data_IF_441192118940
#
_entry.id   IF_441192118940
#
_cell.length_a   1.000
_cell.length_b   1.000
_cell.length_c   1.000
_cell.angle_alpha   90.00
_cell.angle_beta   90.00
_cell.angle_gamma   90.00
#
_symmetry.space_group_name_H-M   'P 1'
#
loop_
_entity.id
_entity.type
_entity.pdbx_description
1 polymer ?
#
# COMPACT_ATOMS: atom_id res chain seq x y z
N UNK A 1 42.72 12.69 51.92
CA UNK A 1 43.07 13.93 50.90
C UNK A 1 44.01 13.16 50.11
N UNK A 2 43.42 13.06 48.34
CA UNK A 2 42.71 13.65 48.16
C UNK A 2 42.21 12.53 46.55
N UNK A 3 40.90 11.78 46.74
CA UNK A 3 40.68 11.52 45.54
C UNK A 3 40.30 12.43 43.99
N UNK A 4 41.04 11.95 42.95
CA UNK A 4 40.79 12.88 41.63
C UNK A 4 39.93 12.02 40.69
N UNK A 5 38.46 11.69 40.75
CA UNK A 5 37.69 11.33 39.54
C UNK A 5 37.80 12.00 38.53
N UNK A 6 38.38 11.72 37.61
CA UNK A 6 38.57 12.01 36.22
C UNK A 6 37.00 11.91 35.78
N UNK A 7 35.83 11.81 35.44
CA UNK A 7 34.67 11.61 34.84
C UNK A 7 35.05 11.12 33.60
N UNK A 8 34.42 10.36 33.50
CA UNK A 8 33.81 9.82 32.09
C UNK A 8 33.18 10.89 31.14
N UNK A 9 32.90 11.49 30.92
CA UNK A 9 31.85 12.21 30.06
C UNK A 9 31.82 11.12 28.64
N UNK A 10 30.82 10.03 29.12
CA UNK A 10 30.25 9.28 28.26
C UNK A 10 29.32 10.12 27.38
N UNK A 11 29.69 10.68 26.07
CA UNK A 11 28.53 11.42 25.20
C UNK A 11 28.42 9.92 24.73
N UNK A 12 27.27 9.27 25.24
CA UNK A 12 25.99 8.08 24.32
C UNK A 12 25.86 8.61 22.46
N UNK A 13 26.87 8.34 22.18
CA UNK A 13 26.23 8.26 20.71
C UNK A 13 24.84 6.89 20.13
N UNK A 14 23.73 7.85 20.70
CA UNK A 14 22.42 7.33 20.18
C UNK A 14 22.86 6.60 18.88
N UNK A 15 23.23 5.42 19.01
CA UNK A 15 23.33 4.62 17.57
C UNK A 15 21.51 4.86 16.35
N UNK A 16 22.30 5.40 15.71
CA UNK A 16 21.16 5.79 14.91
C UNK A 16 20.66 4.37 14.03
N UNK A 17 19.62 3.34 14.12
CA UNK A 17 19.36 1.95 13.83
C UNK A 17 18.65 2.27 12.97
N UNK A 18 19.48 1.92 11.59
CA UNK A 18 18.44 1.95 9.92
C UNK A 18 16.92 1.14 10.48
N UNK A 19 16.26 2.21 9.76
CA UNK A 19 14.66 1.87 9.74
C UNK A 19 14.73 0.33 8.82
N UNK A 20 14.08 -0.56 9.12
CA UNK A 20 13.56 -1.93 8.53
C UNK A 20 12.60 -1.96 7.88
N UNK A 21 11.59 -2.69 7.08
CA UNK A 21 10.61 -2.95 6.57
C UNK A 21 9.76 -4.47 6.27
N UNK A 22 8.95 -4.66 6.38
CA UNK A 22 8.63 -6.53 6.68
C UNK A 22 7.59 -6.02 4.94
N UNK A 23 8.47 -7.13 4.30
CA UNK A 23 8.20 -7.92 2.88
C UNK A 23 6.21 -7.86 2.93
N UNK A 24 6.05 -6.91 2.30
CA UNK A 24 4.49 -7.18 1.86
C UNK A 24 4.35 -8.35 1.31
N UNK A 25 3.15 -9.21 1.58
CA UNK A 25 2.30 -10.16 1.19
C UNK A 25 1.22 -10.21 0.27
N UNK A 26 0.93 -11.20 -0.80
CA UNK A 26 0.26 -11.08 -1.92
C UNK A 26 -0.72 -12.93 -2.12
N UNK A 27 -1.61 -12.68 -2.61
CA UNK A 27 -2.88 -13.69 -2.67
C UNK A 27 -3.38 -13.27 -3.54
N UNK A 28 -2.87 -14.59 -4.41
CA UNK A 28 -4.71 -14.31 -6.26
C UNK A 28 -5.43 -15.55 -5.85
N UNK A 29 -6.69 -14.79 -5.44
CA UNK A 29 -7.93 -16.22 -5.22
C UNK A 29 -8.08 -17.19 -6.60
N UNK A 30 -8.63 -17.87 -6.33
CA UNK A 30 -9.36 -18.66 -7.41
C UNK A 30 -9.91 -17.95 -8.02
N UNK A 31 -11.03 -17.17 -8.20
CA UNK A 31 -11.84 -16.62 -8.84
C UNK A 31 -11.02 -15.39 -9.38
N UNK A 32 -10.06 -14.62 -9.25
CA UNK A 32 -8.96 -14.01 -10.23
C UNK A 32 -8.39 -14.68 -11.22
N UNK A 33 -8.13 -15.80 -11.03
CA UNK A 33 -7.65 -16.84 -12.13
C UNK A 33 -8.75 -17.55 -13.34
N UNK A 34 -10.10 -17.77 -12.48
CA UNK A 34 -11.20 -17.94 -13.68
C UNK A 34 -11.59 -16.45 -14.92
N UNK A 35 -11.21 -16.08 -13.70
CA UNK A 35 -11.98 -14.32 -14.30
C UNK A 35 -10.98 -14.19 -15.47
N UNK A 36 -9.50 -14.27 -15.26
CA UNK A 36 -8.66 -13.61 -16.18
C UNK A 36 -8.40 -14.73 -17.40
N UNK A 37 -9.35 -15.79 -17.44
CA UNK A 37 -8.94 -16.97 -18.38
C UNK A 37 -10.20 -16.65 -18.75
N UNK A 38 -11.48 -16.17 -18.54
CA UNK A 38 -12.88 -16.07 -19.17
C UNK A 38 -12.03 -15.12 -20.16
N UNK A 39 -11.63 -14.05 -19.61
CA UNK A 39 -11.17 -13.04 -20.36
C UNK A 39 -10.00 -12.97 -21.54
N UNK A 40 -9.23 -13.70 -20.76
CA UNK A 40 -7.98 -14.31 -21.81
C UNK A 40 -8.96 -15.23 -23.00
N UNK A 41 -10.02 -15.47 -23.39
CA UNK A 41 -10.58 -16.51 -24.10
C UNK A 41 -11.23 -15.81 -24.95
N UNK A 42 -12.46 -15.05 -24.23
CA UNK A 42 -12.99 -14.31 -24.91
C UNK A 42 -13.02 -12.95 -25.62
N UNK A 43 -11.85 -12.20 -24.91
CA UNK A 43 -11.59 -10.71 -25.69
C UNK A 43 -10.38 -10.39 -25.68
N UNK A 44 -9.20 -11.25 -24.94
CA UNK A 44 -8.14 -10.51 -25.35
C UNK A 44 -7.20 -11.46 -25.82
N UNK A 45 -7.60 -13.05 -26.33
CA UNK A 45 -7.01 -13.80 -27.40
C UNK A 45 -5.42 -13.30 -27.41
N UNK A 46 -4.65 -12.92 -28.65
CA UNK A 46 -3.06 -13.26 -28.07
C UNK A 46 -2.85 -11.65 -27.74
N UNK A 47 -3.70 -10.66 -27.59
CA UNK A 47 -3.12 -9.65 -27.05
C UNK A 47 -2.74 -9.98 -25.64
N UNK A 48 -1.33 -9.59 -25.18
CA UNK A 48 -0.59 -9.42 -24.69
C UNK A 48 -0.52 -7.79 -23.55
N UNK A 49 -1.07 -7.23 -24.24
CA UNK A 49 -0.87 -5.74 -23.37
C UNK A 49 -1.24 -5.30 -21.68
N UNK A 50 -0.61 -4.54 -21.39
CA UNK A 50 -0.80 -4.53 -19.72
C UNK A 50 -2.36 -4.19 -18.98
N UNK A 51 -2.62 -4.65 -18.52
CA UNK A 51 -4.02 -5.11 -18.23
C UNK A 51 -4.02 -3.81 -16.32
N UNK A 52 -4.78 -3.11 -16.47
CA UNK A 52 -4.61 -2.43 -14.89
C UNK A 52 -6.04 -3.02 -14.16
N UNK A 53 -5.26 -3.28 -12.97
CA UNK A 53 -6.31 -4.18 -12.25
C UNK A 53 -6.45 -3.12 -10.64
N UNK A 54 -7.26 -3.76 -9.84
CA UNK A 54 -7.24 -3.05 -8.43
C UNK A 54 -7.24 -4.56 -7.81
N UNK A 55 -6.25 -4.00 -6.38
CA UNK A 55 -5.87 -4.97 -5.53
C UNK A 55 -6.19 -4.63 -4.17
N UNK A 56 -6.49 -5.23 -3.30
CA UNK A 56 -7.48 -4.90 -1.97
C UNK A 56 -6.54 -5.43 -0.93
N UNK A 57 -6.18 -4.64 0.22
CA UNK A 57 -5.76 -5.46 1.26
C UNK A 57 -6.84 -4.89 2.71
N UNK A 58 -6.18 -4.96 4.08
CA UNK A 58 -7.08 -4.40 5.11
C UNK A 58 -5.83 -4.46 5.76
N UNK A 59 -5.94 -3.28 7.17
CA UNK A 59 -4.89 -3.46 8.57
C UNK A 59 -4.91 -4.61 9.11
N UNK A 60 -4.24 -5.15 9.48
CA UNK A 60 -3.86 -6.18 10.43
C UNK A 60 -4.66 -6.48 11.89
N UNK A 61 -5.69 -7.81 11.52
CA UNK A 61 -6.97 -7.57 12.48
C UNK A 61 -6.80 -8.94 13.41
N UNK A 62 -5.19 -9.46 13.40
CA UNK A 62 -5.05 -10.15 14.20
C UNK A 62 -3.36 -10.34 14.32
N UNK A 63 -3.08 -10.30 16.08
CA UNK A 63 -1.84 -10.42 16.01
C UNK A 63 -0.51 -11.30 15.72
N UNK A 64 -1.09 -11.76 15.28
CA UNK A 64 0.09 -13.26 14.90
C UNK A 64 -0.15 -13.45 13.23
N UNK A 65 -0.92 -13.13 12.35
CA UNK A 65 -1.20 -13.02 11.07
C UNK A 65 -1.27 -11.53 10.02
N UNK A 66 0.05 -11.33 10.11
CA UNK A 66 -0.10 -10.07 8.65
C UNK A 66 -1.36 -10.02 7.45
N UNK A 67 -1.80 -8.87 7.41
CA UNK A 67 -2.74 -8.73 6.24
C UNK A 67 -1.82 -9.22 5.07
N UNK A 68 -2.23 -9.17 3.26
CA UNK A 68 -1.86 -9.48 2.41
C UNK A 68 -2.50 -8.77 1.49
N UNK A 69 -2.17 -8.22 0.67
CA UNK A 69 -2.79 -7.79 -1.15
C UNK A 69 -3.29 -8.70 -1.52
N UNK A 70 -4.88 -8.81 -1.44
CA UNK A 70 -5.62 -9.90 -2.59
C UNK A 70 -6.12 -9.61 -3.46
N UNK A 71 -6.26 -10.04 -4.52
CA UNK A 71 -6.57 -9.83 -5.95
C UNK A 71 -7.90 -10.89 -6.04
N UNK A 72 -9.14 -10.58 -6.55
CA UNK A 72 -10.54 -11.22 -6.58
C UNK A 72 -10.86 -10.78 -8.26
N UNK A 73 -11.88 -11.87 -7.97
CA UNK A 73 -12.51 -11.73 -9.82
C UNK A 73 -13.11 -10.22 -9.78
N UNK A 74 -13.31 -9.15 -9.01
CA UNK A 74 -13.61 -7.84 -9.02
C UNK A 74 -12.16 -7.33 -9.35
N UNK A 75 -11.42 -7.80 -9.47
CA UNK A 75 -9.94 -6.56 -9.25
C UNK A 75 -9.48 -6.90 -11.24
N UNK A 76 -10.31 -7.59 -12.05
CA UNK A 76 -9.95 -7.11 -13.62
C UNK A 76 -11.10 -6.53 -14.03
N UNK A 77 -10.91 -5.54 -14.78
CA UNK A 77 -11.57 -4.31 -15.33
C UNK A 77 -12.94 -5.53 -15.93
N UNK A 78 -14.20 -4.73 -15.48
CA UNK A 78 -15.92 -4.93 -15.71
C UNK A 78 -15.60 -4.81 -17.52
N UNK A 79 -16.24 -5.63 -18.25
CA UNK A 79 -15.97 -5.08 -19.63
C UNK A 79 -17.54 -4.75 -19.87
N UNK A 80 -17.14 -4.08 -21.03
CA UNK A 80 -18.40 -3.02 -21.52
C UNK A 80 -20.02 -3.81 -21.88
N UNK A 81 -20.27 -4.93 -21.59
CA UNK A 81 -21.32 -5.78 -21.90
C UNK A 81 -22.11 -6.18 -20.67
N UNK A 82 -21.25 -5.97 -19.47
CA UNK A 82 -21.57 -6.00 -17.77
C UNK A 82 -22.72 -4.72 -17.53
N UNK A 83 -23.87 -3.91 -18.08
CA UNK A 83 -24.48 -3.21 -18.11
C UNK A 83 -25.27 -3.18 -16.26
N UNK A 84 -24.42 -3.25 -15.52
CA UNK A 84 -24.63 -2.86 -14.32
C UNK A 84 -23.84 -1.87 -13.73
N UNK A 85 -24.08 -0.85 -14.02
CA UNK A 85 -24.43 0.64 -13.48
C UNK A 85 -23.14 0.77 -12.99
N UNK A 86 -21.87 1.21 -13.54
CA UNK A 86 -21.13 2.46 -12.88
C UNK A 86 -19.95 2.32 -13.01
N UNK A 87 -19.02 2.71 -14.16
CA UNK A 87 -17.77 3.38 -14.14
C UNK A 87 -16.84 3.82 -13.26
N UNK A 88 -16.82 3.49 -11.90
CA UNK A 88 -15.76 4.00 -10.64
C UNK A 88 -14.82 2.51 -10.10
N UNK A 89 -13.95 3.32 -9.69
CA UNK A 89 -12.92 2.36 -8.69
C UNK A 89 -13.74 1.46 -7.93
N UNK A 90 -13.73 0.52 -8.09
CA UNK A 90 -14.60 -0.21 -6.92
C UNK A 90 -14.28 0.29 -5.66
N UNK A 91 -15.51 0.91 -4.78
CA UNK A 91 -15.59 1.30 -3.94
C UNK A 91 -14.87 0.57 -2.82
N UNK A 92 -13.67 1.03 -2.02
CA UNK A 92 -13.34 0.24 -1.09
C UNK A 92 -14.23 0.30 -0.16
N UNK A 93 -14.11 -1.03 0.78
CA UNK A 93 -15.05 -1.03 1.52
C UNK A 93 -13.89 -1.08 3.01
N UNK A 94 -14.53 -1.13 4.52
CA UNK A 94 -13.95 -1.52 6.02
C UNK A 94 -12.96 -2.42 5.61
N UNK A 95 -12.85 -3.73 5.11
CA UNK A 95 -11.92 -4.53 4.69
C UNK A 95 -11.50 -4.65 3.21
N UNK A 96 -11.44 -4.00 2.47
CA UNK A 96 -10.85 -3.73 0.93
C UNK A 96 -10.45 -2.69 0.94
N UNK A 97 -9.72 -2.13 1.13
CA UNK A 97 -9.03 -0.42 0.51
C UNK A 97 -8.26 -1.16 -0.83
N UNK A 98 -8.92 -0.09 -1.52
CA UNK A 98 -8.54 -0.60 -3.12
C UNK A 98 -7.05 0.48 -3.53
N UNK A 99 -5.94 -0.48 -4.10
CA UNK A 99 -4.89 -0.27 -4.26
C UNK A 99 -4.94 -0.52 -6.27
N UNK A 100 -4.36 0.32 -6.92
CA UNK A 100 -4.08 0.20 -8.54
C UNK A 100 -3.05 -0.55 -8.49
N UNK A 101 -3.14 -1.66 -9.77
CA UNK A 101 -1.84 -2.09 -10.00
C UNK A 101 -1.53 -2.52 -11.29
N UNK A 102 -0.90 -3.36 -12.05
CA UNK A 102 -0.74 -3.44 -13.31
C UNK A 102 -0.65 -5.12 -13.73
N UNK A 103 -1.00 -5.56 -14.35
CA UNK A 103 -0.95 -7.28 -14.94
C UNK A 103 -0.52 -7.00 -16.06
N UNK A 104 1.01 -7.94 -15.81
CA UNK A 104 1.15 -8.55 -17.41
C UNK A 104 1.64 -9.75 -17.61
N UNK A 105 0.14 -10.26 -18.69
CA UNK A 105 0.15 -11.75 -18.46
C UNK A 105 0.49 -12.19 -19.73
N UNK A 106 1.63 -13.03 -20.17
CA UNK A 106 1.98 -13.43 -21.45
C UNK A 106 1.59 -14.88 -22.04
N UNK A 107 1.76 -14.50 -23.42
CA UNK A 107 1.23 -16.24 -23.85
C UNK A 107 2.04 -17.14 -23.91
N UNK A 108 3.11 -17.44 -23.64
CA UNK A 108 4.37 -18.26 -23.17
C UNK A 108 5.14 -18.46 -21.95
N UNK A 109 5.60 -19.20 -21.68
CA UNK A 109 6.75 -19.77 -20.60
C UNK A 109 7.65 -18.69 -20.68
N UNK A 110 8.03 -19.24 -22.08
CA UNK A 110 9.09 -18.65 -22.61
C UNK A 110 9.31 -17.35 -22.49
N UNK A 111 8.31 -16.51 -22.71
CA UNK A 111 7.96 -15.23 -22.62
C UNK A 111 7.86 -14.40 -20.92
N UNK A 112 7.44 -15.36 -20.53
CA UNK A 112 7.31 -14.77 -19.18
C UNK A 112 9.07 -15.63 -18.68
N UNK A 113 9.71 -15.86 -18.65
CA UNK A 113 10.66 -16.23 -18.18
C UNK A 113 11.63 -15.22 -18.64
N UNK A 114 11.78 -14.48 -19.74
CA UNK A 114 12.91 -13.72 -20.76
C UNK A 114 11.74 -11.89 -20.43
N UNK A 115 11.24 -11.74 -19.47
CA UNK A 115 10.31 -10.39 -19.19
C UNK A 115 11.50 -10.12 -18.26
N UNK A 116 12.13 -9.00 -18.83
CA UNK A 116 12.90 -7.64 -17.94
C UNK A 116 12.16 -7.17 -16.58
N UNK A 117 12.24 -8.05 -15.63
CA UNK A 117 11.40 -7.63 -14.03
C UNK A 117 11.65 -6.61 -13.79
N UNK A 118 13.23 -6.34 -14.02
CA UNK A 118 13.88 -4.94 -13.63
C UNK A 118 13.38 -3.96 -13.88
N UNK A 119 13.22 -3.41 -15.62
CA UNK A 119 12.69 -2.63 -15.97
C UNK A 119 11.28 -2.70 -15.57
N UNK A 120 10.47 -3.56 -15.86
CA UNK A 120 8.96 -3.26 -15.23
C UNK A 120 9.09 -2.59 -14.00
N UNK A 121 9.37 -3.18 -13.01
CA UNK A 121 9.16 -2.72 -11.84
C UNK A 121 10.23 -1.31 -11.61
N UNK A 122 10.87 -0.77 -12.65
CA UNK A 122 11.08 0.92 -12.58
C UNK A 122 10.40 1.76 -12.85
N UNK A 123 9.02 0.91 -13.97
CA UNK A 123 8.35 1.57 -14.74
C UNK A 123 7.08 2.03 -13.81
N UNK A 124 6.64 0.81 -12.88
CA UNK A 124 5.76 1.43 -12.33
C UNK A 124 6.58 1.76 -10.78
N UNK A 125 7.20 1.85 -10.38
CA UNK A 125 8.23 2.70 -9.49
C UNK A 125 7.79 4.48 -9.79
N UNK A 126 8.44 4.15 -10.88
CA UNK A 126 8.66 5.73 -11.70
C UNK A 126 7.12 6.53 -11.86
N UNK A 127 6.00 5.56 -11.88
CA UNK A 127 4.47 6.04 -11.51
C UNK A 127 4.10 6.72 -10.78
N UNK A 128 4.79 5.87 -9.35
CA UNK A 128 4.32 6.73 -7.98
C UNK A 128 5.43 7.65 -8.03
N UNK A 129 6.76 7.97 -9.04
CA UNK A 129 7.27 9.06 -8.59
C UNK A 129 6.60 10.29 -8.87
N UNK A 130 5.83 9.71 -10.17
CA UNK A 130 5.67 10.69 -10.88
C UNK A 130 3.85 11.34 -10.09
N UNK A 131 3.45 10.17 -9.63
CA UNK A 131 1.96 11.16 -8.87
C UNK A 131 2.72 11.35 -7.44
N UNK A 132 3.62 11.25 -6.76
CA UNK A 132 4.22 12.22 -5.66
C UNK A 132 4.51 13.20 -6.35
N UNK A 133 5.13 13.73 -7.45
CA UNK A 133 5.54 15.28 -8.29
C UNK A 133 4.50 16.00 -8.30
N UNK A 134 3.58 15.51 -8.81
CA UNK A 134 2.45 16.08 -9.09
C UNK A 134 1.35 16.20 -8.24
N UNK A 135 1.18 15.88 -7.08
CA UNK A 135 0.35 15.96 -6.08
C UNK A 135 -0.29 15.01 -6.07
N UNK A 136 -0.97 14.11 -7.31
CA UNK A 136 -2.10 12.86 -6.89
C UNK A 136 -1.98 11.87 -5.87
N UNK A 137 -1.07 11.84 -4.98
CA UNK A 137 -0.45 11.09 -3.76
C UNK A 137 -1.19 11.37 -2.76
N UNK A 138 -1.05 13.19 -2.97
CA UNK A 138 -1.89 13.59 -1.80
C UNK A 138 -3.50 13.69 -1.54
N UNK A 139 -3.89 13.98 -2.55
CA UNK A 139 -5.26 13.36 -3.43
C UNK A 139 -6.00 12.49 -3.20
N UNK A 140 -5.41 11.24 -4.02
CA UNK A 140 -5.40 9.72 -3.97
C UNK A 140 -3.81 9.22 -2.92
N UNK A 141 -4.13 8.91 -1.45
CA UNK A 141 -2.81 8.36 -1.20
C UNK A 141 -3.06 6.70 -1.58
N UNK A 142 -3.86 5.97 -1.71
CA UNK A 142 -4.16 4.98 -2.25
C UNK A 142 -2.51 4.21 -3.30
N UNK A 143 -2.66 5.45 -4.18
CA UNK A 143 -1.73 5.15 -5.22
C UNK A 143 -0.35 4.62 -5.06
N UNK A 144 0.19 5.16 -3.72
CA UNK A 144 1.75 5.10 -3.70
C UNK A 144 1.93 3.49 -3.20
N UNK A 145 0.46 2.73 -2.57
CA UNK A 145 0.70 1.18 -2.51
C UNK A 145 0.80 0.56 -3.58
N UNK A 146 0.85 0.95 -4.73
CA UNK A 146 1.17 0.54 -6.27
C UNK A 146 1.62 -0.66 -6.66
N UNK A 147 1.40 -1.49 -6.92
CA UNK A 147 1.83 -3.12 -7.22
C UNK A 147 1.39 -3.60 -9.08
N UNK A 148 2.74 -4.26 -8.85
CA UNK A 148 2.99 -5.14 -10.31
C UNK A 148 2.59 -6.58 -9.81
N UNK A 149 1.91 -6.71 -10.93
CA UNK A 149 1.72 -8.71 -11.34
C UNK A 149 2.19 -8.92 -12.74
N UNK A 150 3.16 -9.70 -12.43
CA UNK A 150 3.22 -10.69 -13.95
C UNK A 150 2.99 -11.78 -14.23
N UNK A 151 2.48 -12.44 -14.82
CA UNK A 151 1.81 -13.83 -15.16
C UNK A 151 2.01 -15.05 -16.17
N UNK A 152 1.66 -15.69 -16.39
CA UNK A 152 1.70 -16.45 -17.38
C UNK A 152 0.39 -17.57 -16.84
N UNK A 153 -0.72 -17.41 -17.55
CA UNK A 153 -1.51 -18.63 -18.16
C UNK A 153 -1.84 -19.82 -18.59
N UNK A 154 -1.25 -20.71 -18.22
CA UNK A 154 -1.30 -22.04 -19.38
C UNK A 154 -2.69 -22.56 -18.52
N UNK A 155 -3.71 -21.83 -20.31
CA UNK A 155 -5.44 -22.62 -20.31
C UNK A 155 -5.62 -24.01 -20.58
N UNK A 156 -4.21 -24.53 -20.81
CA UNK A 156 -4.52 -26.22 -21.37
C UNK A 156 -4.67 -27.11 -19.74
N UNK A 157 -3.50 -26.63 -19.22
CA UNK A 157 -2.88 -27.42 -18.49
C UNK A 157 -3.98 -26.79 -16.97
N UNK A 158 -4.96 -25.24 -17.15
CA UNK A 158 -5.01 -24.99 -15.88
C UNK A 158 -4.36 -25.16 -14.57
N UNK A 159 -2.96 -24.44 -15.39
CA UNK A 159 -1.68 -24.08 -14.36
C UNK A 159 -1.06 -22.53 -14.55
N UNK A 160 -1.10 -21.20 -13.29
CA UNK A 160 -0.85 -20.56 -13.42
C UNK A 160 0.47 -19.94 -12.80
N UNK A 161 1.12 -19.37 -13.35
CA UNK A 161 2.65 -19.05 -13.26
C UNK A 161 2.56 -17.31 -13.04
N UNK A 162 3.13 -17.19 -11.14
CA UNK A 162 2.80 -15.40 -11.19
C UNK A 162 3.48 -14.85 -10.10
N UNK A 163 3.69 -13.66 -10.49
CA UNK A 163 4.84 -12.97 -9.43
C UNK A 163 4.87 -11.66 -9.42
N UNK A 164 4.29 -11.37 -7.66
CA UNK A 164 3.94 -9.70 -7.41
C UNK A 164 5.57 -9.14 -7.22
N UNK A 165 5.11 -7.91 -7.35
CA UNK A 165 6.21 -6.85 -6.80
C UNK A 165 5.33 -5.60 -6.23
N UNK A 166 6.09 -5.18 -5.43
CA UNK A 166 5.40 -4.03 -4.89
C UNK A 166 7.08 -2.95 -4.75
N UNK A 167 6.66 -2.27 -5.57
CA UNK A 167 7.63 -0.79 -6.20
C UNK A 167 7.77 -0.11 -4.92
N UNK A 168 8.84 0.35 -3.88
CA UNK A 168 9.09 1.04 -2.91
C UNK A 168 10.58 1.96 -3.07
N UNK A 169 10.56 3.04 -2.89
CA UNK A 169 11.73 4.19 -3.50
C UNK A 169 12.44 3.55 -2.34
N UNK A 170 13.79 3.58 -2.43
CA UNK A 170 14.94 3.67 -1.65
C UNK A 170 15.14 4.74 -1.36
N UNK A 171 15.20 5.13 -0.26
CA UNK A 171 16.17 6.62 0.37
C UNK A 171 17.32 6.48 0.62
N UNK A 172 18.41 7.70 0.16
CA UNK A 172 19.88 8.03 0.17
C UNK A 172 19.86 9.04 1.00
N UNK A 173 20.51 9.54 2.38
CA UNK A 173 20.74 8.48 2.85
C UNK A 173 19.16 7.50 3.56
N UNK A 174 19.88 6.15 3.87
CA UNK A 174 18.53 5.54 4.53
C UNK A 174 17.94 6.09 5.64
N UNK A 175 17.07 5.96 5.83
CA UNK A 175 15.83 6.71 7.07
C UNK A 175 16.59 5.61 8.18
N UNK A 176 16.29 6.58 9.12
CA UNK A 176 17.41 6.50 10.38
C UNK A 176 16.19 6.10 11.65
N UNK A 177 15.56 5.15 12.45
CA UNK A 177 14.85 4.97 13.14
C UNK A 177 15.57 5.72 14.24
N UNK A 178 14.53 6.51 14.73
CA UNK A 178 14.61 7.21 16.46
C UNK A 178 13.84 6.49 17.72
N UNK A 179 13.04 6.07 17.74
CA UNK A 179 12.10 5.32 18.59
C UNK A 179 11.18 4.36 17.88
N UNK A 180 10.87 3.23 18.30
CA UNK A 180 9.49 2.79 18.53
C UNK A 180 8.97 2.61 19.72
N UNK A 181 7.47 2.72 19.99
CA UNK A 181 6.97 2.71 21.01
C UNK A 181 5.22 2.06 20.16
N UNK A 182 4.55 1.58 21.57
CA UNK A 182 3.50 0.88 21.00
C UNK A 182 2.57 1.84 21.09
N UNK A 183 1.72 1.70 20.37
CA UNK A 183 0.32 2.89 20.03
C UNK A 183 -0.51 2.90 21.10
N UNK A 184 -0.45 1.85 22.09
CA UNK A 184 -1.22 1.90 23.21
C UNK A 184 -0.73 2.95 24.30
N UNK A 185 0.36 3.17 24.11
CA UNK A 185 0.85 4.45 25.09
C UNK A 185 0.67 5.91 25.13
N UNK A 186 0.35 6.03 23.45
CA UNK A 186 -0.19 7.16 23.01
C UNK A 186 -1.99 7.27 22.81
N UNK A 187 -2.60 6.99 23.91
CA UNK A 187 -4.14 7.63 24.58
C UNK A 187 -5.20 7.05 23.73
N UNK A 188 -6.15 6.95 24.29
CA UNK A 188 -7.58 6.51 23.58
C UNK A 188 -8.29 6.90 22.97
N UNK A 189 -7.89 8.74 22.95
CA UNK A 189 -8.24 9.26 22.31
C UNK A 189 -7.87 8.87 20.51
N UNK A 190 -6.51 8.64 20.17
CA UNK A 190 -6.27 8.55 19.33
C UNK A 190 -7.16 7.16 18.55
N UNK A 191 -7.55 5.59 19.17
CA UNK A 191 -8.35 4.61 18.45
C UNK A 191 -9.45 4.80 18.27
N UNK A 192 -10.08 6.18 19.33
CA UNK A 192 -11.60 6.56 19.09
C UNK A 192 -11.57 7.46 17.74
N UNK A 193 -11.07 8.09 17.39
CA UNK A 193 -10.66 8.68 15.88
C UNK A 193 -10.68 7.74 14.83
N UNK A 194 -9.55 6.82 15.17
CA UNK A 194 -9.00 5.86 14.11
C UNK A 194 -10.75 4.81 14.05
N UNK A 195 -11.08 4.18 14.95
CA UNK A 195 -12.64 3.88 14.82
C UNK A 195 -13.54 4.55 13.96
N UNK A 196 -13.76 6.14 14.27
CA UNK A 196 -14.11 6.88 13.63
C UNK A 196 -14.09 6.99 11.66
N UNK A 197 -12.91 7.18 11.52
CA UNK A 197 -12.40 7.03 10.40
C UNK A 197 -12.77 5.85 9.58
N UNK A 198 -12.37 4.55 10.11
CA UNK A 198 -12.99 2.84 9.39
C UNK A 198 -14.08 3.07 9.30
N UNK A 199 -15.08 3.44 10.51
CA UNK A 199 -16.97 3.82 9.89
C UNK A 199 -17.11 4.35 9.13
N UNK A 200 -16.59 4.74 8.59
CA UNK A 200 -17.30 6.29 7.70
C UNK A 200 -16.94 5.25 6.26
N UNK A 201 -17.96 5.24 5.37
CA UNK A 201 -17.94 4.62 4.11
C UNK A 201 -17.23 5.76 3.26
N UNK A 202 -16.76 7.06 3.48
CA UNK A 202 -16.34 8.15 3.15
C UNK A 202 -14.47 7.83 3.13
N UNK A 203 -14.35 7.40 4.41
CA UNK A 203 -12.68 7.19 4.96
C UNK A 203 -12.08 6.08 4.76
N UNK A 204 -13.35 4.99 5.41
CA UNK A 204 -12.72 3.59 5.40
C UNK A 204 -11.52 2.84 4.11
N UNK A 205 -11.55 3.44 3.83
CA UNK A 205 -10.86 2.59 2.74
C UNK A 205 -9.65 3.68 1.93
N UNK A 206 -9.44 4.40 2.83
CA UNK A 206 -7.93 5.69 2.85
C UNK A 206 -7.12 5.18 3.23
N UNK A 207 -6.09 5.03 3.52
CA UNK A 207 -4.81 4.31 3.36
C UNK A 207 -4.06 4.83 4.40
N UNK A 208 -3.89 6.23 4.18
CA UNK A 208 -2.88 7.13 4.38
C UNK A 208 -3.89 8.24 5.12
N UNK A 209 -2.95 9.21 6.19
CA UNK A 209 -3.61 10.15 7.04
C UNK A 209 -3.08 10.77 8.01
N UNK A 210 -3.13 12.09 8.05
CA UNK A 210 -2.45 12.96 9.40
C UNK A 210 -3.71 12.17 10.71
N UNK A 211 -2.95 11.90 11.83
CA UNK A 211 -3.43 12.40 13.06
C UNK A 211 -3.34 13.81 13.87
N UNK A 212 -3.83 14.67 13.90
CA UNK A 212 -3.36 15.97 14.72
C UNK A 212 -3.66 15.54 16.03
N UNK A 213 -3.12 15.83 17.34
CA UNK A 213 -3.52 15.54 18.77
C UNK A 213 -3.27 17.41 19.28
N UNK A 214 -4.07 17.47 19.65
CA UNK A 214 -4.13 19.23 20.01
C UNK A 214 -4.05 18.87 22.35
N UNK A 215 -3.89 19.97 22.09
CA UNK A 215 -2.95 20.10 23.81
C UNK A 215 -3.79 19.79 25.20
N UNK A 216 -5.49 19.49 24.15
CA UNK A 216 -6.01 18.51 25.10
C UNK A 216 -6.16 17.20 25.62
N UNK A 217 -5.25 16.87 24.49
CA UNK A 217 -5.12 14.80 24.25
C UNK A 217 -6.16 15.02 23.69
N UNK A 218 -7.08 15.38 23.22
CA UNK A 218 -7.70 15.47 21.81
C UNK A 218 -7.52 14.90 20.49
N UNK A 219 -7.60 13.90 19.85
CA UNK A 219 -7.05 13.25 18.18
C UNK A 219 -8.13 13.37 17.28
N UNK A 220 -8.13 13.97 16.11
CA UNK A 220 -8.40 13.85 15.43
C UNK A 220 -7.81 12.84 13.63
N UNK A 221 -8.29 13.25 13.03
CA UNK A 221 -7.87 12.47 11.54
C UNK A 221 -8.20 13.44 10.50
N UNK A 222 -7.01 13.51 9.89
CA UNK A 222 -7.58 14.38 8.54
C UNK A 222 -6.79 14.10 7.24
N UNK A 223 -7.06 14.47 6.04
CA UNK A 223 -6.90 13.83 4.73
C UNK A 223 -5.37 14.35 4.89
N UNK A 224 -4.77 13.83 3.83
CA UNK A 224 -3.00 14.43 3.71
C UNK A 224 -3.40 15.89 2.66
N UNK A 225 -4.40 15.84 1.90
CA UNK A 225 -5.03 17.23 1.19
C UNK A 225 -5.03 18.64 1.92
N UNK A 226 -4.94 18.47 3.59
CA UNK A 226 -5.94 19.14 4.69
C UNK A 226 -4.68 19.17 5.30
N UNK A 227 -3.34 19.33 4.83
CA UNK A 227 -2.16 19.10 5.60
C UNK A 227 -1.94 20.73 6.65
N UNK A 228 -2.77 21.86 5.78
CA UNK A 228 -2.39 23.41 6.80
C UNK A 228 -3.12 23.29 7.53
N UNK A 229 -4.56 22.72 7.85
CA UNK A 229 -4.76 22.56 8.85
C UNK A 229 -5.00 21.92 10.01
N UNK A 230 -3.41 21.27 9.65
CA UNK A 230 -2.97 21.32 10.70
C UNK A 230 -2.10 21.38 11.37
N UNK A 231 -1.11 22.75 10.86
CA UNK A 231 0.10 24.01 11.24
C UNK A 231 -0.17 24.39 12.27
N UNK A 232 -1.91 24.30 13.42
CA UNK A 232 -2.06 25.34 14.25
C UNK A 232 -0.67 24.91 15.23
N UNK A 233 -0.45 26.17 16.40
CA UNK A 233 0.52 26.64 17.45
C UNK A 233 0.35 25.16 18.09
N UNK A 234 1.44 24.43 18.62
CA UNK A 234 1.48 23.56 19.92
C UNK A 234 0.63 22.66 19.36
N UNK A 235 -0.08 22.00 18.51
CA UNK A 235 -0.32 20.45 18.11
C UNK A 235 0.71 19.33 17.75
N UNK A 236 0.54 18.22 17.96
CA UNK A 236 1.19 17.68 17.84
C UNK A 236 0.82 16.47 16.25
N UNK A 237 1.96 15.77 15.12
CA UNK A 237 1.22 15.68 14.40
C UNK A 237 1.81 14.29 14.10
N UNK A 238 0.76 13.07 13.72
CA UNK A 238 1.62 11.69 13.50
C UNK A 238 1.20 11.81 11.88
N UNK A 239 1.89 10.90 11.12
CA UNK A 239 1.54 10.57 9.91
C UNK A 239 1.26 8.94 10.03
N UNK A 240 -0.29 8.72 9.56
CA UNK A 240 -1.02 7.62 9.63
C UNK A 240 -0.75 6.65 8.38
N UNK A 241 -0.66 5.58 8.53
CA UNK A 241 -1.13 4.29 7.79
C UNK A 241 -1.67 3.27 7.66
N UNK A 242 -2.48 2.38 7.00
CA UNK A 242 -3.17 1.16 7.21
C UNK A 242 -2.10 0.15 7.08
#
# INVERSE_FOLDING_TARGET
MAQEEKSRSGRGSSSSTILQFVPFNSLADEGFWHRLSSLKLNRYGIDDSPIPITGFYAPCSHSQVSNHLTLLAESLPIGENDQSSMPAFSRGNRNRCPVPGTLYNTNTLEAFHALDKKSLLKEEANKIWEDIHTGRAVEDSAVLSRFLLISFADLKNWSFHYWFAFPALVLDPPVTLVESKRASEWLKSVSVACNGWRNSSLTADVPFFFISIASNSHATIIHLKDWEACQADNQKVLFGFL
#
